data_IF_544770672882
#
_entry.id   IF_544770672882
#
_cell.length_a   1.000
_cell.length_b   1.000
_cell.length_c   1.000
_cell.angle_alpha   90.00
_cell.angle_beta   90.00
_cell.angle_gamma   90.00
#
_symmetry.space_group_name_H-M   'P 1'
#
loop_
_entity.id
_entity.type
_entity.pdbx_description
1 polymer ?
#
# COMPACT_ATOMS: atom_id res chain seq x y z
N UNK A 1 6.89 -21.45 14.53
CA UNK A 1 5.60 -20.44 14.01
C UNK A 1 5.47 -19.23 13.84
N UNK A 2 5.66 -18.65 13.26
CA UNK A 2 5.93 -16.81 12.98
C UNK A 2 5.22 -15.96 13.86
N UNK A 3 5.82 -14.89 14.35
CA UNK A 3 5.16 -14.11 15.43
C UNK A 3 3.70 -13.61 14.43
N UNK A 4 2.27 -12.97 15.00
CA UNK A 4 1.19 -12.09 14.67
C UNK A 4 1.95 -11.22 14.27
N UNK A 5 1.57 -10.68 13.32
CA UNK A 5 1.77 -9.03 12.91
C UNK A 5 0.60 -8.24 13.25
N UNK A 6 0.54 -7.18 13.66
CA UNK A 6 -0.29 -5.75 14.24
C UNK A 6 0.27 -4.76 13.48
N UNK A 7 -0.79 -4.02 14.01
CA UNK A 7 -0.20 -2.49 13.03
C UNK A 7 -1.09 -1.58 14.01
N UNK A 8 0.07 -0.29 14.59
CA UNK A 8 -0.67 0.73 15.23
C UNK A 8 -0.05 1.98 15.13
N UNK A 9 -0.81 3.11 14.91
CA UNK A 9 -0.01 4.65 14.97
C UNK A 9 -0.86 4.83 13.28
N UNK A 10 -1.19 4.29 12.85
CA UNK A 10 -1.92 4.32 11.27
C UNK A 10 -3.25 4.81 11.51
N UNK A 11 -3.84 5.26 12.68
CA UNK A 11 -4.46 6.16 12.88
C UNK A 11 -4.95 6.53 14.45
N UNK A 12 -5.62 7.57 14.61
CA UNK A 12 -5.69 8.30 16.16
C UNK A 12 -7.26 7.74 16.54
N UNK A 13 -7.59 6.74 16.55
CA UNK A 13 -8.93 6.11 17.18
C UNK A 13 -8.72 5.30 18.37
N UNK A 14 -9.12 5.77 19.80
CA UNK A 14 -9.18 5.14 20.66
C UNK A 14 -9.65 4.19 21.01
N UNK A 15 -10.61 3.75 20.31
CA UNK A 15 -11.29 1.98 20.25
C UNK A 15 -10.30 1.23 19.92
N UNK A 16 -10.11 1.53 18.47
CA UNK A 16 -8.75 0.24 18.12
C UNK A 16 -7.34 0.08 18.71
N UNK A 17 -6.69 1.60 19.54
CA UNK A 17 -5.50 1.34 20.47
C UNK A 17 -6.07 0.82 21.79
N UNK A 18 -7.33 0.61 22.37
CA UNK A 18 -7.81 0.17 23.71
C UNK A 18 -8.41 -1.26 23.00
N UNK A 19 -8.52 -1.71 22.29
CA UNK A 19 -8.77 -3.23 21.47
C UNK A 19 -7.23 -3.83 21.38
N UNK A 20 -6.65 -2.85 20.65
CA UNK A 20 -4.87 -3.39 20.67
C UNK A 20 -4.34 -3.83 22.08
N UNK A 21 -4.50 -3.19 22.70
CA UNK A 21 -4.25 -3.32 23.94
C UNK A 21 -4.53 -4.43 24.84
N UNK A 22 -5.76 -4.43 25.01
CA UNK A 22 -6.84 -5.50 25.92
C UNK A 22 -6.19 -6.94 24.96
N UNK A 23 -5.79 -7.24 23.77
CA UNK A 23 -5.23 -8.29 23.09
C UNK A 23 -3.71 -8.35 23.11
N UNK A 24 -2.89 -7.32 23.54
CA UNK A 24 -1.53 -7.50 24.01
C UNK A 24 -1.40 -7.43 25.67
N UNK A 25 -2.46 -7.24 26.46
CA UNK A 25 -2.23 -8.12 27.90
C UNK A 25 -2.17 -9.34 27.67
N UNK A 26 -2.75 -9.94 26.89
CA UNK A 26 -2.88 -11.63 26.71
C UNK A 26 -1.71 -12.12 26.21
N UNK A 27 -0.91 -11.47 25.64
CA UNK A 27 0.25 -12.00 24.94
C UNK A 27 1.88 -10.98 25.09
N UNK A 28 2.68 -12.14 24.72
CA UNK A 28 3.82 -11.86 24.45
C UNK A 28 3.87 -10.96 23.33
N UNK A 29 5.08 -9.79 23.15
CA UNK A 29 4.95 -8.60 21.83
C UNK A 29 6.43 -7.69 22.19
N UNK A 30 7.22 -7.75 20.77
CA UNK A 30 8.05 -6.33 20.66
C UNK A 30 6.92 -5.47 19.78
N UNK A 31 7.60 -4.10 19.62
CA UNK A 31 7.42 -3.03 18.90
C UNK A 31 8.58 -2.51 17.89
N UNK A 32 7.97 -2.51 16.65
CA UNK A 32 9.22 -2.01 15.74
C UNK A 32 8.61 -0.21 15.41
N UNK A 33 8.80 0.71 15.63
CA UNK A 33 8.57 1.82 15.65
C UNK A 33 9.07 2.34 14.62
N UNK A 34 8.21 2.53 13.51
CA UNK A 34 8.99 3.40 12.24
C UNK A 34 8.50 5.21 12.38
N UNK A 35 9.28 5.81 12.21
CA UNK A 35 8.88 7.04 11.50
C UNK A 35 10.32 7.58 11.28
N UNK A 36 10.46 8.41 10.10
CA UNK A 36 11.96 8.73 9.62
C UNK A 36 12.39 10.22 10.75
N UNK A 37 11.23 10.99 11.13
CA UNK A 37 11.33 12.60 12.06
C UNK A 37 11.42 12.22 13.21
N UNK A 38 10.83 10.67 13.75
CA UNK A 38 9.83 11.20 14.86
C UNK A 38 9.06 11.46 15.75
N UNK A 39 8.60 12.70 14.83
CA UNK A 39 7.47 13.41 14.92
C UNK A 39 6.29 13.26 13.97
N UNK A 40 5.98 12.67 13.63
CA UNK A 40 4.68 11.97 12.44
C UNK A 40 3.69 11.56 14.05
N UNK A 41 2.30 12.27 13.85
CA UNK A 41 1.39 12.53 14.98
C UNK A 41 1.17 11.36 15.16
N UNK A 42 0.56 10.43 14.58
CA UNK A 42 -0.27 9.57 14.52
C UNK A 42 1.04 8.57 15.44
N UNK A 43 2.34 7.73 14.74
CA UNK A 43 3.13 6.87 14.99
C UNK A 43 3.19 7.05 16.86
N UNK A 44 3.49 8.44 16.82
CA UNK A 44 3.90 9.26 17.72
C UNK A 44 3.52 8.89 19.02
N UNK A 45 1.79 9.23 19.22
CA UNK A 45 1.22 8.96 19.94
C UNK A 45 0.99 7.48 20.19
N UNK A 46 0.79 6.80 19.07
CA UNK A 46 0.74 5.00 19.22
C UNK A 46 1.86 4.60 20.59
N UNK A 47 3.10 5.54 19.94
CA UNK A 47 3.96 4.45 19.97
C UNK A 47 4.91 5.09 21.79
N UNK A 48 3.72 6.54 22.58
CA UNK A 48 4.10 6.79 23.80
C UNK A 48 3.11 5.74 24.53
N UNK A 49 2.06 5.70 24.13
CA UNK A 49 1.25 4.85 24.73
C UNK A 49 1.51 3.14 25.05
N UNK A 50 2.22 2.96 23.66
CA UNK A 50 2.53 0.97 23.86
C UNK A 50 3.82 0.90 24.31
N UNK A 51 4.62 1.98 24.52
CA UNK A 51 6.05 1.82 25.04
C UNK A 51 5.71 1.71 26.64
N UNK A 52 4.88 2.98 27.21
CA UNK A 52 4.47 2.86 28.27
C UNK A 52 3.97 1.70 29.29
N UNK A 53 3.28 0.88 27.99
CA UNK A 53 2.28 -0.43 28.61
C UNK A 53 3.44 -1.51 28.66
N UNK A 54 4.22 -1.68 27.27
CA UNK A 54 5.04 -2.39 27.51
C UNK A 54 6.42 -2.35 28.82
N UNK A 55 6.84 -1.01 29.02
CA UNK A 55 7.46 -0.81 30.33
C UNK A 55 6.82 -1.01 31.44
N UNK A 56 5.31 -1.21 31.71
CA UNK A 56 4.66 -1.56 32.81
C UNK A 56 4.66 -2.90 33.10
N UNK A 57 4.51 -3.95 31.82
CA UNK A 57 4.47 -5.13 31.71
C UNK A 57 5.77 -5.93 32.15
N UNK A 58 6.98 -5.54 31.49
CA UNK A 58 8.00 -6.00 31.63
C UNK A 58 9.46 -5.49 32.21
N UNK A 59 8.79 -4.17 32.67
CA UNK A 59 9.84 -2.99 33.07
C UNK A 59 11.07 -2.69 32.24
N UNK A 60 11.14 -1.68 32.41
CA UNK A 60 12.42 -1.09 31.31
C UNK A 60 13.60 -1.71 30.93
N UNK A 61 13.95 -2.32 31.54
CA UNK A 61 15.42 -3.04 31.21
C UNK A 61 14.88 -4.33 29.82
N UNK A 62 13.80 -4.86 30.11
CA UNK A 62 13.18 -5.96 29.31
C UNK A 62 12.70 -5.23 27.85
N UNK A 63 11.97 -4.42 28.33
CA UNK A 63 11.29 -3.48 27.24
C UNK A 63 12.24 -2.79 26.08
N UNK A 64 13.06 -2.24 26.52
CA UNK A 64 14.28 -2.12 25.60
C UNK A 64 14.64 -3.40 24.65
N UNK A 65 14.68 -4.16 25.07
CA UNK A 65 14.82 -4.93 24.36
C UNK A 65 13.80 -5.73 23.09
N UNK A 66 13.36 -5.43 23.19
CA UNK A 66 11.84 -5.71 22.37
C UNK A 66 11.48 -4.23 21.82
N UNK A 67 11.78 -3.23 21.48
CA UNK A 67 11.82 -2.57 20.62
C UNK A 67 12.85 -2.18 19.88
N UNK A 68 12.53 -2.05 18.45
CA UNK A 68 13.11 -1.56 17.67
C UNK A 68 12.81 -0.13 16.96
N UNK A 69 13.71 0.15 16.55
CA UNK A 69 13.37 1.88 15.79
C UNK A 69 13.66 1.65 14.34
N UNK A 70 13.12 2.61 13.53
CA UNK A 70 13.15 2.55 12.03
C UNK A 70 13.06 4.13 11.59
N UNK A 71 14.45 4.86 11.54
CA UNK A 71 14.39 6.34 11.82
C UNK A 71 15.58 6.42 10.84
N UNK A 72 15.52 7.86 10.85
CA UNK A 72 16.93 8.58 10.25
C UNK A 72 17.80 8.27 11.07
N UNK A 73 19.12 8.50 10.08
CA UNK A 73 20.28 7.87 10.63
C UNK A 73 20.80 8.25 11.61
N UNK A 74 20.72 9.85 12.06
CA UNK A 74 21.15 10.97 13.25
C UNK A 74 20.35 11.92 13.79
N UNK A 75 19.71 12.10 12.95
CA UNK A 75 18.48 13.19 13.39
C UNK A 75 17.36 12.89 13.64
N UNK A 76 16.17 13.50 13.99
CA UNK A 76 14.64 13.83 14.72
C UNK A 76 14.57 13.17 16.43
N UNK A 77 13.28 13.25 16.58
CA UNK A 77 13.35 12.83 17.93
C UNK A 77 13.31 11.42 18.19
N UNK A 78 12.99 10.26 17.06
CA UNK A 78 13.12 8.87 17.60
C UNK A 78 14.47 8.53 17.39
N UNK A 79 14.92 9.21 16.88
CA UNK A 79 16.63 8.57 16.42
C UNK A 79 17.69 9.22 18.04
N UNK A 80 17.13 10.32 19.08
CA UNK A 80 17.77 10.87 19.74
C UNK A 80 16.98 9.66 20.88
N UNK A 81 15.99 9.84 21.38
CA UNK A 81 15.28 8.70 21.86
C UNK A 81 15.66 7.05 22.43
N UNK A 82 15.99 6.77 21.11
CA UNK A 82 16.52 5.24 20.66
C UNK A 82 18.28 4.98 21.07
N UNK A 83 18.83 6.67 21.21
CA UNK A 83 20.58 6.41 21.47
C UNK A 83 20.11 6.36 23.26
N UNK A 84 19.00 7.32 23.77
CA UNK A 84 19.02 7.45 24.89
C UNK A 84 18.60 6.31 25.63
N UNK A 85 17.87 5.61 25.32
CA UNK A 85 17.24 4.06 25.45
C UNK A 85 18.23 2.86 24.91
N UNK A 86 19.14 3.38 24.40
CA UNK A 86 19.65 1.98 23.40
C UNK A 86 18.93 1.02 22.96
N UNK A 87 18.32 1.40 22.45
CA UNK A 87 17.00 0.78 20.96
C UNK A 87 18.00 0.29 19.73
N UNK A 88 17.55 -1.17 19.62
CA UNK A 88 18.32 -1.55 18.24
C UNK A 88 17.60 -0.70 17.10
N UNK A 89 18.28 0.00 16.19
CA UNK A 89 17.86 0.68 15.26
C UNK A 89 18.22 0.05 13.78
N UNK A 90 17.34 0.72 12.95
CA UNK A 90 17.72 0.34 11.46
C UNK A 90 17.60 1.82 10.61
N UNK A 91 17.85 2.51 9.50
CA UNK A 91 18.03 3.20 9.43
C UNK A 91 17.30 3.37 7.90
N UNK A 92 16.03 4.46 7.62
CA UNK A 92 15.25 5.45 6.64
C UNK A 92 16.18 5.84 5.73
N UNK A 93 16.51 5.56 4.37
CA UNK A 93 17.43 6.32 4.00
C UNK A 93 16.90 7.82 3.25
N UNK A 94 18.08 8.88 3.24
CA UNK A 94 17.86 10.03 3.23
C UNK A 94 17.13 10.38 1.94
N UNK A 95 17.32 9.78 0.63
CA UNK A 95 16.81 9.73 -0.19
C UNK A 95 15.83 8.97 -1.08
N UNK A 96 15.63 8.16 -0.33
CA UNK A 96 14.32 7.42 0.05
C UNK A 96 12.96 7.84 0.56
N UNK A 97 11.50 8.50 -0.35
CA UNK A 97 10.14 8.79 0.23
C UNK A 97 9.57 7.45 0.52
N UNK A 98 9.11 7.98 2.04
CA UNK A 98 8.59 7.16 2.41
C UNK A 98 7.34 6.14 1.82
N UNK A 99 6.70 6.36 0.34
CA UNK A 99 5.56 5.49 -0.46
C UNK A 99 6.78 4.73 -1.29
N UNK A 100 8.45 4.80 -1.20
CA UNK A 100 8.91 4.20 -1.99
C UNK A 100 9.90 3.38 -0.73
N UNK A 101 9.89 3.25 0.13
CA UNK A 101 10.88 2.67 1.31
C UNK A 101 10.45 1.27 1.73
N UNK A 102 9.22 0.67 0.69
CA UNK A 102 9.16 -1.05 0.84
C UNK A 102 10.15 -1.71 1.02
N UNK A 103 10.94 -1.56 0.15
CA UNK A 103 12.23 -2.38 0.10
C UNK A 103 13.64 -1.95 1.19
N UNK A 104 13.32 -1.01 1.88
CA UNK A 104 14.26 -0.67 2.88
C UNK A 104 13.90 -1.14 4.13
N UNK A 105 14.62 -0.95 5.19
CA UNK A 105 14.50 -1.57 6.46
C UNK A 105 12.85 -1.48 6.71
N UNK A 106 12.09 -0.59 6.93
CA UNK A 106 10.56 0.09 6.42
C UNK A 106 9.64 -1.35 6.22
N UNK A 107 9.66 -2.07 5.25
CA UNK A 107 9.36 -3.07 4.99
C UNK A 107 10.12 -4.38 4.89
N UNK A 108 10.77 -4.29 5.05
CA UNK A 108 12.07 -5.78 5.13
C UNK A 108 11.81 -6.20 6.48
N UNK A 109 12.25 -5.48 7.59
CA UNK A 109 12.19 -6.32 8.80
C UNK A 109 11.07 -6.65 9.20
N UNK A 110 9.41 -5.74 9.18
CA UNK A 110 8.34 -6.49 9.53
C UNK A 110 7.64 -7.73 8.30
N UNK A 111 8.66 -7.39 7.28
CA UNK A 111 8.52 -9.15 6.21
C UNK A 111 8.97 -10.16 6.58
N UNK A 112 10.49 -9.97 7.46
CA UNK A 112 11.50 -11.66 8.01
C UNK A 112 10.59 -11.79 8.91
N UNK A 113 10.00 -10.84 9.85
CA UNK A 113 9.49 -11.25 11.01
C UNK A 113 7.98 -12.01 11.29
N UNK A 114 7.27 -11.83 9.84
CA UNK A 114 5.96 -12.30 9.26
C UNK A 114 6.86 -13.82 8.92
N UNK A 115 7.87 -14.17 8.70
CA UNK A 115 8.32 -15.31 8.24
C UNK A 115 8.73 -15.36 6.20
N UNK A 116 8.51 -14.13 5.83
CA UNK A 116 8.72 -14.18 4.47
C UNK A 116 10.52 -14.15 3.76
N UNK A 117 10.76 -14.50 2.95
CA UNK A 117 11.92 -14.54 2.58
C UNK A 117 12.54 -12.97 1.90
N UNK A 118 12.88 -12.36 2.97
CA UNK A 118 13.23 -10.73 1.90
C UNK A 118 14.30 -10.92 1.06
N UNK A 119 14.99 -12.06 0.98
CA UNK A 119 16.37 -12.20 0.04
C UNK A 119 15.27 -12.50 -1.26
N UNK A 120 14.58 -13.37 -1.59
CA UNK A 120 14.04 -13.66 -2.62
C UNK A 120 13.08 -12.61 -3.10
N UNK A 121 12.47 -11.60 -2.22
CA UNK A 121 11.51 -10.19 -2.48
C UNK A 121 12.93 -9.34 -3.02
N UNK A 122 13.95 -9.00 -2.64
CA UNK A 122 15.25 -8.52 -3.28
C UNK A 122 15.70 -8.54 -4.24
N UNK A 123 15.78 -10.25 -4.14
CA UNK A 123 16.24 -10.60 -5.51
C UNK A 123 15.13 -10.27 -6.77
N UNK A 124 13.77 -10.50 -6.76
CA UNK A 124 13.08 -10.06 -7.39
C UNK A 124 13.13 -8.79 -7.75
N UNK A 125 13.20 -7.72 -7.02
CA UNK A 125 13.26 -5.96 -7.32
C UNK A 125 14.42 -6.03 -7.95
N UNK A 126 15.56 -6.72 -7.48
CA UNK A 126 16.90 -6.70 -8.87
C UNK A 126 16.48 -7.36 -10.31
N UNK A 127 15.86 -7.90 -10.15
CA UNK A 127 15.58 -8.45 -11.85
C UNK A 127 15.23 -7.52 -12.72
N UNK A 128 13.63 -7.01 -11.99
CA UNK A 128 13.15 -6.03 -12.62
C UNK A 128 13.97 -4.86 -12.83
N UNK A 129 15.40 -4.41 -11.86
CA UNK A 129 15.50 -3.38 -12.43
C UNK A 129 16.52 -2.87 -13.54
N UNK A 130 17.46 -4.68 -13.79
CA UNK A 130 18.25 -5.23 -14.43
C UNK A 130 17.39 -5.27 -15.82
N UNK A 131 16.15 -6.07 -16.06
CA UNK A 131 15.68 -6.08 -17.25
C UNK A 131 15.14 -4.45 -17.86
N UNK A 132 14.23 -3.62 -16.93
CA UNK A 132 14.42 -2.60 -17.19
C UNK A 132 15.33 -1.61 -17.59
N UNK A 133 16.77 -1.49 -16.82
CA UNK A 133 17.70 -0.63 -17.46
C UNK A 133 18.74 -1.06 -19.02
N UNK A 134 17.87 -2.80 -19.18
CA UNK A 134 18.76 -3.56 -20.25
C UNK A 134 17.95 -2.78 -21.57
N UNK A 135 16.63 -3.22 -21.52
CA UNK A 135 15.74 -2.33 -22.29
C UNK A 135 14.99 -0.88 -22.32
N UNK A 136 15.55 -0.16 -23.23
CA UNK A 136 15.21 1.21 -22.53
C UNK A 136 13.74 1.79 -24.07
N UNK A 137 13.88 0.85 -24.89
CA UNK A 137 13.36 1.07 -25.55
C UNK A 137 11.62 0.51 -25.39
N UNK A 138 10.45 1.87 -25.59
CA UNK A 138 9.55 1.85 -24.87
C UNK A 138 8.55 0.60 -25.52
N UNK A 139 8.59 0.30 -26.81
CA UNK A 139 8.45 -0.89 -27.40
C UNK A 139 8.25 -2.40 -26.36
N UNK A 140 9.45 -2.65 -26.28
CA UNK A 140 10.22 -3.86 -25.20
C UNK A 140 10.40 -3.23 -23.60
N UNK A 141 9.50 -2.05 -23.26
CA UNK A 141 9.72 -1.80 -21.78
C UNK A 141 8.78 -1.55 -20.79
N UNK A 142 7.77 -2.73 -20.01
CA UNK A 142 6.49 -2.93 -19.75
C UNK A 142 6.54 -1.62 -18.99
N UNK A 143 7.61 -1.00 -18.23
CA UNK A 143 7.39 -0.06 -17.33
C UNK A 143 7.00 1.50 -17.85
N UNK A 144 7.65 1.40 -19.41
CA UNK A 144 7.94 2.64 -19.99
C UNK A 144 6.48 2.44 -21.16
N UNK A 145 6.05 1.45 -21.36
CA UNK A 145 4.52 1.35 -21.64
C UNK A 145 3.63 1.59 -20.68
N UNK A 146 3.60 1.08 -19.31
CA UNK A 146 2.10 1.32 -18.63
C UNK A 146 2.29 3.00 -18.22
N UNK A 147 3.97 3.75 -17.90
CA UNK A 147 3.64 4.45 -17.66
C UNK A 147 3.00 5.74 -19.33
N UNK A 148 3.34 5.49 -20.10
CA UNK A 148 3.20 6.07 -21.45
C UNK A 148 1.58 6.24 -21.84
N UNK A 149 1.21 4.66 -21.56
CA UNK A 149 -0.75 4.53 -21.99
C UNK A 149 -1.42 5.13 -20.83
N UNK A 150 -1.22 5.31 -19.59
CA UNK A 150 -1.69 5.54 -18.33
C UNK A 150 -1.95 7.62 -18.82
N UNK A 151 -1.12 8.12 -19.01
CA UNK A 151 -0.44 9.28 -19.64
C UNK A 151 -1.63 9.89 -20.94
N UNK A 152 -1.22 8.72 -21.91
CA UNK A 152 -2.01 8.93 -23.13
C UNK A 152 -3.85 8.90 -22.84
N UNK A 153 -4.07 8.16 -21.70
CA UNK A 153 -5.73 8.07 -21.38
C UNK A 153 -5.78 9.09 -20.68
N UNK A 154 -4.80 9.69 -19.95
CA UNK A 154 -5.38 10.75 -19.02
C UNK A 154 -5.62 12.05 -19.42
N UNK A 155 -4.50 12.30 -20.85
CA UNK A 155 -5.03 13.08 -22.25
C UNK A 155 -5.74 13.12 -22.73
N UNK A 156 -6.47 11.39 -23.09
CA UNK A 156 -7.86 11.32 -23.76
C UNK A 156 -9.07 11.78 -22.77
N UNK A 157 -8.65 12.23 -21.19
CA UNK A 157 -10.04 12.20 -20.26
C UNK A 157 -10.52 11.45 -19.89
N UNK A 158 -9.22 10.28 -19.70
CA UNK A 158 -9.64 9.12 -18.28
C UNK A 158 -8.76 9.70 -16.98
N UNK A 159 -9.14 10.17 -16.43
CA UNK A 159 -8.93 11.10 -14.83
C UNK A 159 -9.38 9.97 -13.68
N UNK A 160 -9.41 8.73 -14.02
CA UNK A 160 -9.49 8.18 -12.77
C UNK A 160 -9.35 6.39 -13.59
N UNK A 161 -8.16 5.94 -12.87
CA UNK A 161 -7.35 4.73 -12.92
C UNK A 161 -8.15 3.85 -11.94
N UNK A 162 -8.84 2.42 -12.08
CA UNK A 162 -8.77 1.44 -10.98
C UNK A 162 -8.11 0.63 -11.15
N UNK A 163 -7.11 0.31 -10.26
CA UNK A 163 -6.40 -1.19 -9.81
C UNK A 163 -7.49 -2.24 -9.46
N UNK A 164 -7.10 -2.86 -9.77
CA UNK A 164 -8.39 -4.61 -9.83
C UNK A 164 -7.37 -5.54 -9.46
N UNK A 165 -7.69 -6.53 -8.61
CA UNK A 165 -7.11 -7.78 -8.48
C UNK A 165 -8.46 -8.73 -8.05
N UNK A 166 -8.35 -10.26 -8.62
CA UNK A 166 -9.01 -10.82 -8.66
C UNK A 166 -8.66 -12.34 -6.82
N UNK A 167 -7.83 -11.26 -6.29
CA UNK A 167 -6.97 -12.01 -5.50
C UNK A 167 -7.34 -11.63 -3.72
N UNK A 168 -8.18 -11.76 -2.98
CA UNK A 168 -8.17 -10.73 -1.40
C UNK A 168 -6.84 -10.41 -0.88
N UNK A 169 -5.86 -11.17 -0.96
CA UNK A 169 -4.70 -10.95 -0.16
C UNK A 169 -3.54 -9.98 -0.90
N UNK A 170 -4.37 -9.67 -2.63
CA UNK A 170 -3.49 -8.75 -2.47
C UNK A 170 -4.52 -7.30 -2.61
N UNK A 171 -5.74 -7.15 -1.19
CA UNK A 171 -5.85 -5.48 -0.98
C UNK A 171 -5.01 -4.53 -0.68
N UNK A 172 -4.25 -4.92 0.33
CA UNK A 172 -3.23 -4.29 0.80
C UNK A 172 -2.04 -3.71 -0.51
N UNK A 173 -1.82 -4.91 -1.59
CA UNK A 173 -0.68 -4.34 -2.47
C UNK A 173 -1.71 -2.80 -3.61
N UNK A 174 -3.22 -3.10 -3.66
CA UNK A 174 -3.84 -2.03 -4.08
C UNK A 174 -3.96 -1.00 -3.31
N UNK A 175 -3.67 -1.03 -1.64
CA UNK A 175 -3.66 -0.04 -0.96
C UNK A 175 -2.10 1.00 -1.11
N UNK A 176 -1.19 0.46 -1.33
CA UNK A 176 0.50 0.65 -1.58
C UNK A 176 0.41 1.00 -2.47
N UNK A 177 -0.14 0.89 -3.93
CA UNK A 177 -0.21 1.24 -4.95
C UNK A 177 -1.18 2.80 -5.13
N UNK A 178 -2.07 2.92 -4.41
CA UNK A 178 -3.03 3.89 -4.48
C UNK A 178 -2.00 5.03 -3.63
N UNK A 179 -1.57 4.98 -2.78
CA UNK A 179 -0.53 5.90 -2.10
C UNK A 179 0.39 5.81 -2.86
N UNK A 180 1.40 5.18 -4.15
CA UNK A 180 2.22 5.78 -4.43
C UNK A 180 2.02 6.33 -5.82
N UNK A 181 0.59 6.55 -6.37
CA UNK A 181 0.52 6.91 -7.47
C UNK A 181 0.15 8.37 -7.11
N UNK A 182 -1.13 8.17 -6.13
CA UNK A 182 -1.95 8.95 -5.71
C UNK A 182 -0.58 10.79 -4.94
N UNK A 183 0.33 9.85 -4.01
CA UNK A 183 0.94 11.20 -3.50
C UNK A 183 1.81 11.36 -4.43
N UNK A 184 2.33 10.73 -5.39
CA UNK A 184 3.45 11.58 -6.13
C UNK A 184 2.94 12.36 -7.59
N UNK A 185 1.52 11.53 -8.16
CA UNK A 185 1.33 12.59 -9.51
C UNK A 185 -0.10 13.40 -8.97
N UNK A 186 -0.49 13.31 -8.01
CA UNK A 186 -2.10 14.51 -7.18
C UNK A 186 -1.18 15.91 -6.90
N UNK A 187 -0.65 17.00 -7.93
CA UNK A 187 -0.11 17.94 -7.47
C UNK A 187 -0.45 18.76 -8.94
N UNK A 188 -0.25 20.33 -8.14
CA UNK A 188 -0.73 21.16 -8.96
C UNK A 188 -1.94 20.85 -10.09
N UNK A 189 -3.26 20.42 -9.49
CA UNK A 189 -4.29 20.31 -9.84
C UNK A 189 -4.49 19.41 -11.14
N UNK A 190 -3.38 18.71 -10.75
CA UNK A 190 -3.45 17.63 -12.35
C UNK A 190 -2.89 15.79 -11.39
N UNK A 191 -3.42 15.14 -11.86
CA UNK A 191 -3.06 14.21 -11.56
C UNK A 191 -3.79 12.66 -11.98
N UNK A 192 -4.15 11.23 -12.29
CA UNK A 192 -5.04 10.41 -12.21
C UNK A 192 -5.09 9.82 -11.07
N UNK A 193 -6.81 10.13 -10.58
CA UNK A 193 -7.07 9.48 -9.58
C UNK A 193 -7.12 8.04 -9.00
N UNK A 194 -6.50 7.87 -8.32
CA UNK A 194 -6.01 6.49 -8.24
C UNK A 194 -7.05 5.47 -7.05
N UNK A 195 -8.03 4.99 -7.65
CA UNK A 195 -9.17 3.93 -6.84
C UNK A 195 -8.61 2.59 -7.38
N UNK A 196 -8.94 1.93 -7.00
CA UNK A 196 -8.94 0.20 -6.24
C UNK A 196 -10.35 -0.42 -6.11
N UNK A 197 -10.33 -1.55 -6.28
CA UNK A 197 -11.52 -2.85 -6.10
C UNK A 197 -10.87 -4.13 -6.07
N UNK A 198 -10.99 -5.38 -5.75
CA UNK A 198 -11.15 -6.01 -5.24
C UNK A 198 -12.42 -7.56 -6.06
N UNK A 199 -12.40 -8.16 -7.24
CA UNK A 199 -12.90 -8.80 -7.55
C UNK A 199 -12.83 -10.25 -7.18
N UNK A 200 -14.09 -10.56 -7.28
CA UNK A 200 -15.44 -10.76 -8.23
C UNK A 200 -16.06 -9.78 -7.06
N UNK A 201 -15.69 -9.49 -5.85
CA UNK A 201 -16.35 -8.89 -4.75
C UNK A 201 -16.98 -7.42 -5.34
N UNK A 202 -16.40 -6.49 -5.41
CA UNK A 202 -16.83 -5.59 -5.92
C UNK A 202 -17.45 -5.40 -7.30
N UNK A 203 -17.78 -6.04 -8.23
CA UNK A 203 -18.23 -6.48 -9.14
C UNK A 203 -19.88 -6.15 -8.52
N UNK A 204 -19.89 -6.41 -7.37
CA UNK A 204 -21.58 -6.48 -6.72
C UNK A 204 -21.38 -5.57 -5.81
N UNK A 205 -21.00 -4.19 -6.19
CA UNK A 205 -20.68 -3.01 -5.71
C UNK A 205 -20.57 -2.12 -6.59
N UNK A 206 -19.84 -1.83 -7.57
CA UNK A 206 -18.95 -1.04 -8.29
C UNK A 206 -18.94 -1.53 -9.49
N UNK A 207 -19.43 -2.74 -9.71
CA UNK A 207 -19.41 -3.40 -11.25
C UNK A 207 -20.34 -2.29 -12.26
N UNK A 208 -21.85 -2.18 -11.47
CA UNK A 208 -22.99 -1.44 -12.20
C UNK A 208 -21.79 0.00 -13.01
N UNK A 209 -21.12 0.64 -12.15
CA UNK A 209 -20.86 2.12 -12.36
C UNK A 209 -19.57 1.79 -13.13
N UNK A 210 -18.91 0.57 -12.68
CA UNK A 210 -17.62 0.42 -14.14
C UNK A 210 -18.55 0.44 -15.34
N UNK A 211 -19.64 -0.14 -15.33
CA UNK A 211 -20.18 -0.45 -16.59
C UNK A 211 -20.86 0.34 -16.84
N UNK A 212 -21.53 1.33 -16.78
CA UNK A 212 -22.94 2.34 -17.69
C UNK A 212 -22.19 3.46 -16.72
N UNK A 213 -21.57 3.99 -15.86
CA UNK A 213 -21.58 5.28 -15.42
C UNK A 213 -20.48 6.06 -16.22
N UNK A 214 -19.65 6.94 -15.57
CA UNK A 214 -18.70 8.05 -16.52
C UNK A 214 -17.87 7.22 -16.87
N UNK A 215 -17.18 7.41 -18.30
CA UNK A 215 -16.23 6.71 -18.77
C UNK A 215 -15.40 7.77 -19.69
N UNK A 216 -14.92 8.11 -17.95
CA UNK A 216 -13.65 8.96 -17.28
C UNK A 216 -12.66 8.34 -16.62
N UNK A 217 -13.07 6.37 -16.93
CA UNK A 217 -12.55 5.43 -16.05
C UNK A 217 -11.89 4.63 -17.23
N UNK A 218 -10.45 4.55 -16.56
CA UNK A 218 -10.35 2.78 -16.86
C UNK A 218 -9.35 1.64 -16.00
N UNK A 219 -8.98 0.97 -16.15
CA UNK A 219 -9.18 -0.48 -15.88
C UNK A 219 -7.25 -0.79 -15.76
N UNK A 220 -6.75 -0.97 -15.03
CA UNK A 220 -5.79 -1.56 -14.41
C UNK A 220 -5.89 -2.83 -13.71
N UNK A 221 -5.82 -4.18 -14.59
CA UNK A 221 -5.75 -5.57 -13.97
C UNK A 221 -4.74 -6.16 -13.50
N UNK A 222 -4.63 -6.70 -12.75
CA UNK A 222 -3.38 -7.54 -11.51
C UNK A 222 -3.52 -8.83 -11.89
N UNK A 223 -3.62 -9.39 -12.82
CA UNK A 223 -3.89 -10.86 -13.34
C UNK A 223 -2.81 -11.71 -12.49
N UNK A 224 -2.98 -13.07 -12.15
CA UNK A 224 -2.36 -13.90 -11.47
C UNK A 224 -2.72 -15.28 -12.29
N UNK A 225 -1.34 -15.74 -12.74
CA UNK A 225 -1.87 -16.38 -13.68
C UNK A 225 -1.86 -18.05 -12.56
N UNK A 226 -1.20 -18.82 -11.24
CA UNK A 226 -1.57 -19.65 -10.97
C UNK A 226 -1.92 -19.29 -9.38
N UNK A 227 -2.84 -20.45 -9.00
CA UNK A 227 -2.96 -19.89 -7.42
C UNK A 227 -2.08 -20.74 -6.59
N UNK A 228 -2.08 -20.06 -5.19
CA UNK A 228 -0.81 -21.18 -4.49
C UNK A 228 -1.63 -22.06 -3.64
N UNK A 229 -2.54 -22.72 -4.21
CA UNK A 229 -3.84 -23.77 -3.92
C UNK A 229 -4.96 -24.40 -4.54
N UNK A 230 -4.68 -25.63 -4.70
CA UNK A 230 -5.67 -26.41 -5.54
C UNK A 230 -7.06 -26.03 -4.84
N UNK A 231 -8.10 -26.03 -5.78
CA UNK A 231 -9.67 -26.28 -4.88
C UNK A 231 -10.53 -26.76 -6.25
N UNK A 232 -11.53 -27.62 -6.20
CA UNK A 232 -12.41 -27.77 -7.40
C UNK A 232 -13.48 -28.07 -7.06
N UNK A 233 -14.21 -27.40 -7.73
CA UNK A 233 -16.18 -27.36 -7.56
C UNK A 233 -16.87 -28.78 -7.22
N UNK A 234 -16.99 -29.29 -6.51
CA UNK A 234 -17.45 -30.47 -6.34
C UNK A 234 -19.16 -30.75 -6.66
N UNK A 235 -19.16 -31.80 -7.55
CA UNK A 235 -20.29 -31.94 -7.92
C UNK A 235 -21.38 -32.46 -6.75
N UNK A 236 -22.84 -31.78 -6.93
CA UNK A 236 -23.95 -32.27 -6.30
C UNK A 236 -24.96 -32.97 -6.70
N UNK A 237 -25.69 -34.10 -5.94
CA UNK A 237 -26.58 -34.72 -6.66
C UNK A 237 -28.25 -33.93 -6.71
N UNK A 238 -28.49 -33.16 -6.20
CA UNK A 238 -29.44 -32.34 -6.34
C UNK A 238 -29.18 -31.51 -7.57
N UNK A 239 -28.93 -30.57 -7.41
CA UNK A 239 -27.76 -29.48 -8.47
C UNK A 239 -29.25 -28.84 -8.53
N UNK A 240 -29.59 -27.89 -7.37
CA UNK A 240 -30.84 -27.27 -7.19
C UNK A 240 -30.13 -25.50 -7.31
N UNK A 241 -29.43 -25.53 -7.52
CA UNK A 241 -28.28 -24.36 -7.93
C UNK A 241 -28.23 -24.36 -9.75
N UNK A 242 -27.90 -25.12 -10.61
CA UNK A 242 -27.89 -25.50 -11.76
C UNK A 242 -25.99 -25.36 -12.10
N UNK A 243 -25.30 -25.55 -11.16
CA UNK A 243 -23.99 -25.43 -11.03
C UNK A 243 -22.93 -26.41 -11.33
N UNK A 244 -23.53 -27.87 -11.46
CA UNK A 244 -23.07 -28.87 -11.99
C UNK A 244 -22.01 -28.96 -13.28
N UNK A 245 -22.50 -27.41 -14.55
CA UNK A 245 -21.66 -27.73 -15.34
C UNK A 245 -20.14 -26.76 -15.53
N UNK A 246 -20.35 -26.76 -13.75
CA UNK A 246 -18.56 -26.44 -14.03
C UNK A 246 -18.32 -27.51 -12.69
N UNK A 247 -18.82 -28.28 -12.23
CA UNK A 247 -18.43 -29.38 -11.09
C UNK A 247 -17.22 -30.26 -12.16
N UNK A 248 -16.06 -30.12 -10.90
CA UNK A 248 -14.95 -30.45 -11.39
C UNK A 248 -14.01 -29.76 -11.66
N UNK A 249 -14.58 -28.73 -12.35
CA UNK A 249 -13.77 -27.23 -12.78
C UNK A 249 -12.18 -26.91 -11.32
N UNK A 250 -11.67 -27.00 -11.96
CA UNK A 250 -10.39 -26.20 -10.76
C UNK A 250 -11.40 -24.55 -10.59
N UNK A 251 -11.56 -24.31 -8.73
CA UNK A 251 -12.08 -23.16 -8.67
C UNK A 251 -11.46 -21.71 -9.58
N UNK A 252 -10.18 -21.75 -9.70
CA UNK A 252 -9.16 -21.05 -10.04
C UNK A 252 -9.46 -20.60 -11.97
N UNK A 253 -9.72 -22.02 -12.39
CA UNK A 253 -10.29 -21.77 -13.96
C UNK A 253 -11.72 -20.36 -13.75
N UNK A 254 -12.44 -20.57 -12.68
CA UNK A 254 -13.97 -20.19 -12.97
C UNK A 254 -13.62 -18.24 -12.67
N UNK A 255 -12.76 -18.58 -11.45
CA UNK A 255 -12.27 -17.31 -11.13
C UNK A 255 -11.65 -16.50 -12.40
N UNK A 256 -10.71 -17.30 -13.40
CA UNK A 256 -9.98 -17.03 -14.15
C UNK A 256 -11.52 -16.25 -15.34
N UNK A 257 -11.93 -17.34 -15.84
CA UNK A 257 -13.55 -16.89 -17.12
C UNK A 257 -13.88 -15.58 -16.43
N UNK A 258 -14.13 -15.80 -15.06
CA UNK A 258 -14.88 -14.40 -14.77
C UNK A 258 -14.09 -12.95 -14.95
N UNK A 259 -12.79 -13.24 -14.34
CA UNK A 259 -11.59 -12.39 -15.32
C UNK A 259 -12.10 -11.67 -16.52
N UNK A 260 -12.21 -12.88 -17.76
CA UNK A 260 -11.69 -12.58 -19.09
C UNK A 260 -13.30 -12.10 -19.53
N UNK A 261 -14.67 -12.84 -18.51
CA UNK A 261 -15.77 -12.40 -19.26
C UNK A 261 -15.87 -10.69 -18.74
N UNK A 262 -15.41 -10.22 -17.53
CA UNK A 262 -15.55 -9.19 -17.26
C UNK A 262 -14.52 -7.91 -17.66
N UNK A 263 -13.19 -8.40 -18.07
CA UNK A 263 -12.74 -7.49 -19.26
C UNK A 263 -13.43 -7.42 -20.51
N UNK A 264 -13.77 -8.48 -20.91
CA UNK A 264 -14.48 -8.21 -22.35
C UNK A 264 -15.82 -7.03 -22.12
N UNK A 265 -16.53 -7.39 -21.53
CA UNK A 265 -17.89 -6.50 -20.56
C UNK A 265 -17.74 -5.03 -20.34
N UNK A 266 -16.22 -4.80 -19.97
CA UNK A 266 -15.83 -3.44 -19.53
C UNK A 266 -15.12 -2.67 -20.96
N UNK A 267 -14.75 -3.34 -21.82
CA UNK A 267 -14.08 -3.07 -23.12
C UNK A 267 -15.19 -2.86 -23.88
N UNK A 268 -15.93 -3.67 -23.64
CA UNK A 268 -17.66 -2.85 -25.12
C UNK A 268 -18.48 -2.16 -24.53
N UNK A 269 -18.37 -1.69 -23.25
CA UNK A 269 -18.68 -0.67 -21.72
C UNK A 269 -17.69 0.32 -22.35
N UNK A 270 -16.79 0.90 -22.98
CA UNK A 270 -15.75 1.45 -23.39
C UNK A 270 -14.68 1.76 -22.07
N UNK A 271 -14.61 1.23 -21.75
CA UNK A 271 -14.13 1.06 -20.51
C UNK A 271 -11.96 0.65 -20.74
N UNK A 272 -11.11 1.51 -21.22
CA UNK A 272 -10.12 0.93 -21.44
C UNK A 272 -9.26 0.15 -20.17
N UNK A 273 -8.87 -1.47 -20.61
CA UNK A 273 -8.09 -2.31 -19.69
C UNK A 273 -6.94 -2.61 -19.98
N UNK A 274 -6.09 -2.21 -19.20
CA UNK A 274 -4.71 -2.48 -19.07
C UNK A 274 -4.27 -4.34 -18.30
N UNK A 275 -3.59 -5.04 -18.68
CA UNK A 275 -3.27 -6.37 -17.79
C UNK A 275 -2.02 -6.59 -17.69
N UNK A 276 -1.86 -6.47 -16.26
CA UNK A 276 -0.88 -6.75 -16.02
C UNK A 276 -0.82 -8.12 -15.55
N UNK A 277 -0.11 -8.96 -15.83
CA UNK A 277 0.05 -10.84 -15.58
C UNK A 277 1.21 -11.06 -14.59
N UNK A 278 1.19 -11.74 -13.93
CA UNK A 278 2.59 -12.07 -12.68
C UNK A 278 1.91 -13.76 -12.70
N UNK A 279 3.20 -14.56 -12.66
CA UNK A 279 2.92 -16.17 -12.81
C UNK A 279 2.12 -16.36 -11.54
N UNK A 280 2.37 -16.17 -10.31
CA UNK A 280 1.79 -16.51 -9.13
C UNK A 280 2.54 -15.37 -7.98
N UNK A 281 1.41 -15.67 -6.68
CA UNK A 281 1.92 -14.45 -5.56
C UNK A 281 3.26 -15.51 -4.85
N UNK A 282 4.54 -15.05 -5.22
CA UNK A 282 5.72 -14.98 -4.18
C UNK A 282 6.65 -13.92 -4.30
N UNK A 283 7.35 -14.22 -2.74
CA UNK A 283 8.48 -12.97 -2.28
C UNK A 283 9.27 -12.14 -3.90
N UNK A 284 9.70 -13.27 -4.90
CA UNK A 284 10.75 -12.63 -5.51
C UNK A 284 9.89 -11.97 -6.87
N UNK A 285 8.19 -12.22 -7.40
CA UNK A 285 7.36 -11.89 -8.04
C UNK A 285 7.25 -10.52 -7.92
N UNK A 286 6.61 -10.31 -6.18
CA UNK A 286 5.85 -9.18 -5.48
C UNK A 286 7.15 -8.21 -5.46
N UNK A 287 8.44 -8.65 -5.41
CA UNK A 287 9.69 -7.62 -5.79
C UNK A 287 9.60 -7.35 -6.93
N UNK A 288 9.52 -8.42 -7.99
CA UNK A 288 9.38 -7.53 -9.63
C UNK A 288 8.67 -6.65 -9.64
N UNK A 289 7.65 -6.77 -9.13
CA UNK A 289 6.21 -5.88 -9.04
C UNK A 289 6.38 -4.56 -8.40
N UNK A 290 6.86 -4.52 -6.92
CA UNK A 290 7.08 -3.38 -6.42
C UNK A 290 8.17 -2.14 -7.48
N UNK A 291 9.08 -2.84 -7.63
CA UNK A 291 10.51 -2.04 -8.83
C UNK A 291 9.39 -1.65 -9.62
N UNK A 292 8.44 -2.41 -10.10
CA UNK A 292 8.12 -2.12 -11.71
C UNK A 292 7.07 -0.81 -11.61
N UNK A 293 6.39 -0.72 -9.97
CA UNK A 293 5.56 0.27 -10.25
C UNK A 293 5.85 1.58 -9.59
N UNK A 294 7.00 1.52 -8.61
CA UNK A 294 8.01 2.55 -8.22
C UNK A 294 8.69 3.10 -9.20
N UNK A 295 9.21 2.43 -10.01
CA UNK A 295 9.84 3.10 -11.49
C UNK A 295 8.63 3.60 -12.70
N UNK A 296 7.89 2.73 -12.76
CA UNK A 296 6.10 3.00 -13.67
C UNK A 296 5.72 4.47 -13.03
N UNK A 297 5.87 4.65 -11.56
CA UNK A 297 5.72 6.19 -10.73
C UNK A 297 6.42 7.51 -11.36
N UNK A 298 7.52 6.99 -11.14
CA UNK A 298 8.79 7.83 -11.42
C UNK A 298 8.74 8.45 -12.82
N UNK A 299 8.33 7.48 -13.90
CA UNK A 299 8.54 7.70 -14.98
C UNK A 299 6.81 8.58 -15.56
N UNK A 300 6.12 8.18 -15.05
CA UNK A 300 4.80 8.54 -15.30
C UNK A 300 4.44 10.34 -14.94
N UNK A 301 4.83 10.35 -13.40
CA UNK A 301 5.08 11.88 -12.95
C UNK A 301 5.57 12.74 -13.76
N UNK A 302 7.12 12.34 -14.17
CA UNK A 302 7.66 13.08 -15.46
C UNK A 302 7.22 13.41 -16.56
N UNK A 303 6.14 12.21 -17.30
CA UNK A 303 5.31 12.56 -18.63
C UNK A 303 4.47 13.63 -17.88
N UNK A 304 3.82 13.62 -16.79
CA UNK A 304 3.12 14.41 -16.68
C UNK A 304 3.50 15.63 -15.78
N UNK A 305 4.57 16.24 -15.63
CA UNK A 305 5.47 17.20 -15.76
C UNK A 305 4.95 17.67 -14.53
N UNK A 306 5.16 16.88 -13.26
CA UNK A 306 5.04 17.12 -11.89
C UNK A 306 6.46 16.76 -11.01
N UNK A 307 6.54 17.01 -9.94
CA UNK A 307 7.69 16.52 -9.16
C UNK A 307 7.06 14.95 -8.45
N UNK A 308 7.73 14.06 -9.01
CA UNK A 308 6.75 12.62 -8.23
C UNK A 308 7.64 12.33 -6.79
N UNK A 309 8.11 13.19 -6.20
CA UNK A 309 9.34 13.03 -4.97
C UNK A 309 8.82 13.54 -3.66
N UNK A 310 7.57 14.72 -3.98
CA UNK A 310 7.88 15.68 -3.40
C UNK A 310 6.29 15.20 -2.57
N UNK A 311 5.83 16.07 -1.30
CA UNK A 311 4.18 16.06 -0.90
C UNK A 311 4.04 17.45 -0.27
N UNK A 312 3.71 18.51 -0.50
CA UNK A 312 3.75 19.64 -0.03
C UNK A 312 2.21 20.10 0.68
N UNK A 313 1.37 19.51 -0.03
CA UNK A 313 -0.23 19.53 -0.06
C UNK A 313 -0.43 18.41 1.31
N UNK A 314 0.10 17.76 1.89
CA UNK A 314 0.27 17.02 3.32
C UNK A 314 0.29 17.95 4.54
N UNK A 315 1.29 18.85 4.77
CA UNK A 315 1.20 19.86 5.38
C UNK A 315 0.01 20.86 5.71
N UNK A 316 -0.48 21.11 5.04
CA UNK A 316 -2.01 21.88 5.27
C UNK A 316 -2.45 21.73 6.00
N UNK A 317 -3.08 20.48 6.03
CA UNK A 317 -4.14 19.53 7.32
C UNK A 317 -3.66 20.12 8.84
N UNK A 318 -2.02 19.25 8.46
CA UNK A 318 -1.34 19.46 9.74
C UNK A 318 -1.37 20.52 10.17
N UNK A 319 -0.92 21.52 9.61
CA UNK A 319 -0.88 22.92 9.79
C UNK A 319 -2.40 23.51 10.97
N UNK A 320 -3.29 22.86 10.60
CA UNK A 320 -4.35 23.27 10.74
C UNK A 320 -4.92 22.46 12.25
N UNK A 321 -4.40 21.09 12.25
CA UNK A 321 -4.76 20.15 13.68
C UNK A 321 -4.12 20.76 14.45
N UNK A 322 -2.64 21.25 14.14
CA UNK A 322 -1.92 21.45 15.38
C UNK A 322 -2.35 23.09 15.67
N UNK A 323 -2.62 23.59 15.12
CA UNK A 323 -3.24 24.77 15.50
C UNK A 323 -4.60 24.78 16.53
N UNK A 324 -5.24 23.61 16.34
CA UNK A 324 -6.58 23.49 17.12
C UNK A 324 -6.40 22.73 18.35
N UNK A 325 -5.10 21.70 18.16
CA UNK A 325 -4.63 21.24 19.15
C UNK A 325 -3.82 22.25 20.65
N UNK A 326 -3.81 23.47 19.86
CA UNK A 326 -3.18 24.44 20.48
C UNK A 326 -1.39 24.50 20.47
N UNK A 327 -0.82 23.50 19.38
CA UNK A 327 0.36 23.72 19.68
C UNK A 327 1.23 25.61 19.51
N UNK A 328 2.08 25.42 20.41
CA UNK A 328 3.14 26.71 20.78
C UNK A 328 3.58 26.73 19.20
N UNK A 329 3.77 27.98 18.93
CA UNK A 329 3.82 29.22 17.67
C UNK A 329 2.64 28.87 16.39
N UNK A 330 2.02 28.43 16.79
CA UNK A 330 0.21 28.64 15.92
C UNK A 330 -0.58 29.68 16.68
N UNK A 331 -0.41 30.02 17.49
CA UNK A 331 -1.30 30.87 18.48
C UNK A 331 -2.30 31.96 17.65
N UNK A 332 -1.74 32.64 16.10
CA UNK A 332 -2.55 33.66 15.20
C UNK A 332 -3.12 32.52 14.31
N UNK A 333 -2.94 31.15 14.04
CA UNK A 333 -3.74 30.20 13.29
C UNK A 333 -4.79 29.46 14.11
N UNK A 334 -4.55 29.32 15.46
CA UNK A 334 -5.31 29.05 16.21
C UNK A 334 -6.22 29.83 16.25
N UNK A 335 -6.22 31.20 16.42
CA UNK A 335 -7.50 32.37 16.47
C UNK A 335 -8.33 32.35 15.32
N UNK A 336 -7.28 32.64 13.74
CA UNK A 336 -7.74 32.56 12.77
C UNK A 336 -8.79 31.21 12.67
N UNK A 337 -8.46 30.16 12.69
CA UNK A 337 -9.18 28.97 12.69
C UNK A 337 -10.37 28.93 13.41
N UNK A 338 -10.21 29.00 15.00
CA UNK A 338 -11.50 29.08 15.73
C UNK A 338 -12.46 29.21 15.63
N UNK A 339 -11.93 30.91 15.16
CA UNK A 339 -13.16 31.62 14.32
C UNK A 339 -13.69 31.39 13.16
N UNK A 340 -13.14 30.54 12.45
CA UNK A 340 -13.98 30.00 11.48
C UNK A 340 -15.27 28.72 11.55
N UNK A 341 -14.62 28.10 12.81
CA UNK A 341 -15.56 26.98 13.44
C UNK A 341 -16.57 27.34 14.63
N UNK A 342 -16.50 29.15 14.92
CA UNK A 342 -16.87 28.91 16.29
C UNK A 342 -16.51 29.39 17.56
#
# INVERSE_FOLDING_TARGET
>A
KNPVILYAGQNISEDYLNDLLEILDKKEYSITVISKSGTTTEPAIAFRVLKNHLENKYGKEEARKRITAITDSDKGALKQLSNEEAYETFVVPDDVGGRYSVLTPVGLLPIAVAGFSIRELMEGAKKMKSFQTNNTAIANNPVSAYAAVRNALYESGKTTEIMVNYEPRLFYFTEWWKQLYGESEGKEQKGIFPAGVGFTTDLHSMGQYIQEGLRNIFETVLSVEKPGSKLTVPHDDKNLDGLNYIAGKPLHEVNHQAETGTTLAHLDGDVPNLRIEIPEITADILGQLIYFYEMACAVSGYILGVNPFDQPGVEAYKKNMFALLGKSGFEKETEAIRKRIG
#
